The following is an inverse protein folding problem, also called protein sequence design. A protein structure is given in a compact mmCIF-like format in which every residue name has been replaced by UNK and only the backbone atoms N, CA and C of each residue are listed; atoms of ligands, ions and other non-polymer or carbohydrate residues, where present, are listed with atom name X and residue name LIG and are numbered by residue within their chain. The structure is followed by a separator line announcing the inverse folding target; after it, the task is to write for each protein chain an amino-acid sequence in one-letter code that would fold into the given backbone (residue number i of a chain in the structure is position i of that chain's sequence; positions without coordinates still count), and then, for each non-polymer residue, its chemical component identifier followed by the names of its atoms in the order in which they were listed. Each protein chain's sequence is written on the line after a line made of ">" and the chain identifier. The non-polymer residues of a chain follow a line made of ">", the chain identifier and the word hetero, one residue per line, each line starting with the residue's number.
data_IF_689386971986
#
_entry.id   IF_689386971986
#
_cell.length_a   1.000
_cell.length_b   1.000
_cell.length_c   1.000
_cell.angle_alpha   90.00
_cell.angle_beta   90.00
_cell.angle_gamma   90.00
#
_symmetry.space_group_name_H-M   'P 1'
#
loop_
_entity.id
_entity.type
_entity.pdbx_description
1 polymer ?
#
# COMPACT_ATOMS: atom_id res chain seq x y z
N UNK A 1 -32.69 26.47 -25.13
CA UNK A 1 -32.01 26.11 -23.68
C UNK A 1 -33.42 26.18 -23.04
N UNK A 2 -33.86 25.13 -22.93
CA UNK A 2 -34.67 25.05 -21.76
C UNK A 2 -33.73 24.69 -20.28
N UNK A 3 -35.17 25.12 -19.08
CA UNK A 3 -34.31 25.37 -17.97
C UNK A 3 -34.62 23.88 -17.35
N UNK A 4 -33.63 23.04 -16.91
CA UNK A 4 -33.57 21.71 -16.30
C UNK A 4 -34.24 21.76 -15.31
N UNK A 5 -35.31 20.40 -15.22
CA UNK A 5 -36.45 19.96 -14.47
C UNK A 5 -35.93 20.36 -13.32
N UNK A 6 -36.78 20.92 -11.80
CA UNK A 6 -36.57 21.17 -10.31
C UNK A 6 -36.63 19.51 -10.18
N UNK A 7 -37.08 18.58 -10.72
CA UNK A 7 -37.07 17.02 -10.23
C UNK A 7 -35.64 16.73 -10.58
N UNK A 8 -34.79 16.64 -11.52
CA UNK A 8 -33.55 16.66 -11.42
C UNK A 8 -32.55 16.89 -10.45
N UNK A 9 -32.74 18.04 -9.84
CA UNK A 9 -31.73 18.51 -8.70
C UNK A 9 -32.12 17.98 -7.38
N UNK A 10 -33.56 17.51 -7.24
CA UNK A 10 -33.82 16.81 -5.93
C UNK A 10 -33.76 15.44 -5.81
N UNK A 11 -32.70 14.77 -7.20
CA UNK A 11 -32.77 13.57 -7.36
C UNK A 11 -30.73 13.45 -6.62
N UNK A 12 -30.17 14.60 -7.21
CA UNK A 12 -29.06 14.76 -6.55
C UNK A 12 -28.62 15.24 -5.09
N UNK A 13 -29.90 15.38 -4.43
CA UNK A 13 -29.82 15.65 -2.85
C UNK A 13 -29.98 14.75 -1.62
N UNK A 14 -30.91 13.88 -2.87
CA UNK A 14 -31.13 12.63 -1.56
C UNK A 14 -30.19 11.50 -1.67
N UNK A 15 -28.71 11.41 -1.79
CA UNK A 15 -27.66 10.34 -1.37
C UNK A 15 -26.83 10.75 -0.68
N UNK A 16 -27.26 12.04 0.74
CA UNK A 16 -26.45 12.42 1.55
C UNK A 16 -27.13 12.39 3.02
N UNK A 17 -27.31 10.66 3.50
CA UNK A 17 -27.40 10.23 5.02
C UNK A 17 -27.05 8.87 5.18
N UNK A 18 -25.67 8.43 4.68
CA UNK A 18 -25.44 7.16 5.20
C UNK A 18 -24.16 7.27 6.46
N UNK A 19 -24.26 7.51 7.36
CA UNK A 19 -23.89 7.43 8.65
C UNK A 19 -22.58 6.96 8.64
N UNK A 20 -21.87 6.70 7.39
CA UNK A 20 -20.61 6.10 7.07
C UNK A 20 -19.53 6.80 7.83
N UNK A 21 -18.71 5.99 8.78
CA UNK A 21 -17.58 6.40 9.77
C UNK A 21 -16.57 7.98 8.86
N UNK A 22 -17.06 8.64 9.19
CA UNK A 22 -16.00 9.77 8.46
C UNK A 22 -13.85 9.85 8.21
N UNK A 23 -14.08 9.86 6.94
CA UNK A 23 -12.71 9.91 7.12
C UNK A 23 -11.86 10.91 8.14
N UNK A 24 -10.79 10.57 8.52
CA UNK A 24 -10.33 11.18 9.78
C UNK A 24 -8.92 11.63 8.66
N UNK A 25 -9.13 13.01 7.85
CA UNK A 25 -8.57 13.43 7.67
C UNK A 25 -7.10 14.16 8.50
N UNK A 26 -7.26 14.84 9.36
CA UNK A 26 -6.24 15.04 10.27
C UNK A 26 -4.74 13.95 10.61
N UNK A 27 -5.83 12.43 11.42
CA UNK A 27 -5.20 11.45 11.49
C UNK A 27 -4.24 11.02 10.60
N UNK A 28 -4.86 10.92 8.88
CA UNK A 28 -3.94 10.77 8.06
C UNK A 28 -2.76 11.67 7.61
N UNK A 29 -3.30 12.80 7.63
CA UNK A 29 -2.39 13.59 7.31
C UNK A 29 -0.92 13.95 8.16
N UNK A 30 -1.75 13.75 9.54
CA UNK A 30 -0.41 13.64 10.77
C UNK A 30 0.42 12.11 10.63
N UNK A 31 -0.37 10.85 10.25
CA UNK A 31 0.59 9.78 9.66
C UNK A 31 1.59 9.57 8.99
N UNK A 32 0.90 10.40 8.18
CA UNK A 32 1.37 10.58 6.30
C UNK A 32 2.99 11.36 6.87
N UNK A 33 2.77 13.05 7.35
CA UNK A 33 4.01 13.75 7.38
C UNK A 33 4.46 12.83 8.68
N UNK A 34 4.66 12.05 9.48
CA UNK A 34 5.10 11.43 10.72
C UNK A 34 6.03 10.48 9.86
N UNK A 35 5.25 9.82 8.88
CA UNK A 35 6.70 8.86 7.86
C UNK A 35 7.27 9.22 7.22
N UNK A 36 7.09 10.87 6.67
CA UNK A 36 8.09 11.22 5.58
C UNK A 36 9.24 12.38 6.40
N UNK A 37 9.32 12.21 7.57
CA UNK A 37 10.00 13.24 8.56
C UNK A 37 11.39 13.01 8.59
N UNK A 38 12.07 14.41 8.76
CA UNK A 38 13.51 14.92 8.15
C UNK A 38 14.19 13.38 8.80
N UNK A 39 15.33 13.05 8.10
CA UNK A 39 15.95 12.22 8.79
C UNK A 39 15.85 10.64 8.88
N UNK A 40 14.40 10.39 8.77
CA UNK A 40 13.39 8.82 9.15
C UNK A 40 13.21 8.33 7.28
N UNK A 41 13.09 7.18 7.59
CA UNK A 41 12.59 6.42 6.50
C UNK A 41 11.94 5.44 6.94
N UNK A 42 11.17 4.15 6.03
CA UNK A 42 10.33 3.68 5.85
C UNK A 42 11.19 2.57 5.54
N UNK A 43 10.93 1.27 6.51
CA UNK A 43 11.76 0.13 6.73
C UNK A 43 10.63 -0.94 5.96
N UNK A 44 10.94 -1.86 4.83
CA UNK A 44 10.17 -2.57 4.35
C UNK A 44 10.66 -4.08 4.92
N UNK A 45 9.98 -4.73 5.68
CA UNK A 45 9.93 -6.04 6.65
C UNK A 45 8.59 -6.99 5.61
N UNK A 46 8.13 -6.66 4.71
CA UNK A 46 6.93 -7.32 4.05
C UNK A 46 7.05 -8.08 3.02
N UNK A 47 7.99 -8.88 3.02
CA UNK A 47 8.35 -10.14 2.16
C UNK A 47 7.48 -11.06 1.98
N UNK A 48 6.78 -11.72 1.55
CA UNK A 48 5.45 -12.75 1.57
C UNK A 48 7.02 -13.99 2.29
N UNK A 49 6.02 -14.72 2.56
CA UNK A 49 6.42 -16.48 3.37
C UNK A 49 7.41 -16.85 2.26
N UNK A 50 6.84 -17.02 0.96
CA UNK A 50 7.86 -17.24 0.33
C UNK A 50 9.18 -17.06 0.18
N UNK A 51 9.32 -15.56 -0.34
CA UNK A 51 10.29 -14.65 -0.10
C UNK A 51 10.98 -14.95 0.74
N UNK A 52 10.76 -14.86 1.78
CA UNK A 52 11.34 -14.78 2.82
C UNK A 52 11.93 -15.99 3.18
N UNK A 53 11.10 -17.06 3.11
CA UNK A 53 11.71 -18.94 3.17
C UNK A 53 12.79 -18.95 2.28
N UNK A 54 13.22 -18.26 0.91
CA UNK A 54 13.77 -18.55 0.06
C UNK A 54 15.56 -18.07 0.12
N UNK A 55 14.68 -16.63 0.93
CA UNK A 55 16.00 -15.48 1.56
C UNK A 55 16.57 -16.66 3.24
N UNK A 56 16.28 -16.84 3.83
CA UNK A 56 16.97 -17.92 5.11
C UNK A 56 17.37 -19.03 4.51
N UNK A 57 16.61 -20.32 3.78
CA UNK A 57 17.28 -21.07 2.98
C UNK A 57 18.91 -20.84 2.15
N UNK A 58 18.57 -19.70 1.69
CA UNK A 58 19.82 -19.29 0.83
C UNK A 58 21.07 -19.32 1.82
N UNK A 59 21.05 -18.73 3.06
CA UNK A 59 22.09 -18.88 3.62
C UNK A 59 22.13 -19.87 4.93
N UNK A 60 21.50 -20.94 4.93
CA UNK A 60 20.98 -22.54 5.18
C UNK A 60 20.36 -22.55 6.74
N UNK A 61 19.22 -21.39 6.73
CA UNK A 61 18.40 -21.58 7.64
C UNK A 61 17.28 -21.96 7.30
N UNK A 62 16.82 -23.75 7.81
CA UNK A 62 15.68 -23.85 7.79
C UNK A 62 14.26 -23.16 7.81
N UNK A 63 13.69 -22.44 6.57
CA UNK A 63 12.33 -22.17 6.55
C UNK A 63 11.22 -22.14 7.74
N UNK A 64 10.35 -21.50 8.58
CA UNK A 64 9.38 -22.18 8.98
C UNK A 64 9.10 -20.52 9.98
N UNK A 65 7.75 -20.86 10.42
CA UNK A 65 6.57 -19.25 10.73
C UNK A 65 7.52 -18.98 12.02
N UNK A 66 8.41 -20.04 12.41
CA UNK A 66 9.30 -19.47 13.68
C UNK A 66 10.60 -18.65 13.45
N UNK A 67 11.61 -19.49 12.22
CA UNK A 67 12.56 -18.61 12.02
C UNK A 67 12.04 -16.96 11.12
N UNK A 68 11.17 -17.13 10.70
CA UNK A 68 10.84 -16.23 10.20
C UNK A 68 10.50 -14.80 11.29
N UNK A 69 9.71 -15.37 11.99
CA UNK A 69 9.39 -14.38 13.07
C UNK A 69 10.79 -13.61 13.85
N UNK A 70 11.90 -14.86 14.35
CA UNK A 70 12.62 -14.81 14.74
C UNK A 70 13.83 -13.55 14.22
N UNK A 71 13.97 -13.74 13.00
CA UNK A 71 14.48 -12.87 12.21
C UNK A 71 13.79 -11.47 12.15
N UNK A 72 12.62 -11.36 12.15
CA UNK A 72 11.45 -10.09 12.06
C UNK A 72 11.98 -9.40 13.82
N UNK A 73 11.78 -10.37 14.24
CA UNK A 73 11.79 -9.64 15.91
C UNK A 73 13.15 -9.39 16.24
N UNK A 74 14.72 -10.13 15.51
CA UNK A 74 15.76 -9.66 15.99
C UNK A 74 15.66 -7.66 15.15
N UNK A 75 15.48 -7.90 14.12
CA UNK A 75 15.37 -6.87 13.69
C UNK A 75 14.48 -4.98 13.91
N UNK A 76 13.69 -5.12 14.96
CA UNK A 76 13.09 -4.92 15.31
C UNK A 76 13.39 -5.00 17.05
N UNK A 77 14.30 -5.63 17.48
CA UNK A 77 14.46 -5.50 18.94
C UNK A 77 16.11 -4.67 18.52
N UNK A 78 16.80 -4.20 17.23
CA UNK A 78 18.16 -3.37 16.57
C UNK A 78 17.82 -2.25 18.12
N UNK A 79 18.89 -1.84 18.73
CA UNK A 79 19.32 -0.56 19.77
C UNK A 79 18.45 0.74 18.96
N UNK A 80 18.15 1.45 18.94
CA UNK A 80 18.50 2.92 17.98
C UNK A 80 18.02 3.04 17.00
N UNK A 81 16.91 2.19 15.84
CA UNK A 81 16.83 2.02 14.72
C UNK A 81 15.60 2.70 14.60
N UNK A 82 14.85 2.91 15.60
CA UNK A 82 13.70 4.00 15.67
C UNK A 82 14.48 5.79 15.37
N UNK A 83 15.60 5.60 15.56
CA UNK A 83 15.95 6.99 15.20
C UNK A 83 16.04 7.61 13.86
N UNK A 84 16.35 6.16 12.57
CA UNK A 84 16.35 6.17 10.99
C UNK A 84 15.10 6.13 10.56
N UNK A 85 14.22 5.20 11.53
CA UNK A 85 13.07 4.47 10.72
C UNK A 85 11.75 4.95 11.29
N UNK A 86 10.82 5.77 10.45
CA UNK A 86 9.59 6.06 11.18
C UNK A 86 8.56 5.42 10.98
N UNK A 87 8.66 3.89 10.14
CA UNK A 87 7.48 2.92 9.51
C UNK A 87 8.04 1.87 9.33
N UNK A 88 7.32 0.88 10.11
CA UNK A 88 7.90 -0.69 9.16
C UNK A 88 6.77 -1.35 8.66
N UNK A 89 6.75 -1.72 6.74
CA UNK A 89 5.81 -2.39 6.35
C UNK A 89 5.72 -3.37 6.88
N UNK A 90 4.67 -4.28 7.20
CA UNK A 90 4.36 -5.83 7.80
C UNK A 90 4.06 -6.63 6.71
N UNK A 91 4.19 -7.80 6.97
CA UNK A 91 3.15 -8.95 5.82
C UNK A 91 2.09 -9.14 7.37
N UNK A 92 1.24 -9.86 6.57
CA UNK A 92 0.71 -10.52 6.92
C UNK A 92 0.68 -11.53 8.49
N UNK A 93 1.53 -12.61 8.39
CA UNK A 93 1.60 -13.32 8.94
C UNK A 93 2.54 -13.07 10.43
N UNK A 94 3.09 -11.72 9.60
CA UNK A 94 4.04 -10.63 11.05
C UNK A 94 3.57 -9.76 11.91
N UNK A 95 2.24 -9.05 10.92
CA UNK A 95 1.62 -8.56 12.09
C UNK A 95 0.64 -9.28 13.46
N UNK A 96 0.59 -10.49 13.21
CA UNK A 96 -0.27 -11.43 13.72
C UNK A 96 0.45 -11.60 15.17
N UNK A 97 1.99 -12.10 14.86
CA UNK A 97 2.72 -12.49 15.99
C UNK A 97 3.12 -11.51 16.53
N UNK A 98 3.70 -12.13 17.94
CA UNK A 98 4.70 -11.29 18.88
C UNK A 98 5.89 -11.63 19.27
N UNK A 99 7.03 -10.64 19.79
CA UNK A 99 8.38 -10.50 19.58
C UNK A 99 8.44 -11.80 21.42
N UNK A 100 9.56 -12.04 21.19
CA UNK A 100 10.22 -13.24 22.58
C UNK A 100 9.93 -12.77 23.36
N UNK A 101 9.47 -11.55 23.92
CA UNK A 101 8.76 -11.35 25.80
C UNK A 101 7.61 -11.49 25.47
N UNK A 102 6.69 -12.16 24.55
CA UNK A 102 5.14 -11.92 24.94
C UNK A 102 4.56 -10.65 24.10
N UNK A 103 5.41 -9.82 24.38
CA UNK A 103 4.63 -8.38 23.34
C UNK A 103 4.21 -8.16 22.10
N UNK A 104 2.98 -7.88 21.28
CA UNK A 104 2.55 -7.79 19.61
C UNK A 104 3.73 -6.65 19.32
N UNK A 105 4.20 -7.27 17.89
CA UNK A 105 5.08 -6.76 17.15
C UNK A 105 4.89 -5.20 16.76
N UNK A 106 2.88 -5.45 16.61
CA UNK A 106 2.70 -3.76 16.51
C UNK A 106 2.88 -3.05 17.51
N UNK A 107 2.97 -3.25 18.88
CA UNK A 107 3.19 -2.74 20.00
C UNK A 107 4.49 -2.73 20.19
N UNK A 108 5.50 -3.21 20.04
CA UNK A 108 6.74 -2.93 19.75
C UNK A 108 7.09 -1.31 19.42
N UNK A 109 6.90 -1.76 17.84
CA UNK A 109 6.94 -0.31 16.84
C UNK A 109 6.37 0.80 17.39
N UNK A 110 5.70 0.68 17.84
CA UNK A 110 4.75 1.99 18.43
C UNK A 110 5.04 2.98 19.74
N UNK A 111 5.69 1.80 20.44
CA UNK A 111 6.13 1.96 21.71
C UNK A 111 7.81 2.67 21.56
N UNK A 112 8.10 2.18 20.51
CA UNK A 112 9.63 2.99 20.24
C UNK A 112 9.03 4.33 18.95
N UNK A 113 7.94 4.85 18.64
CA UNK A 113 7.77 5.74 18.12
C UNK A 113 7.84 5.55 16.54
N UNK A 114 7.30 4.20 15.72
CA UNK A 114 7.32 3.50 14.41
C UNK A 114 6.24 3.10 14.11
N UNK A 115 6.01 3.50 13.01
CA UNK A 115 4.49 3.50 12.56
C UNK A 115 4.49 1.89 12.04
N UNK A 116 3.81 1.17 12.59
CA UNK A 116 3.23 -0.18 11.87
C UNK A 116 2.36 -0.08 10.70
N UNK A 117 2.85 -0.66 9.68
CA UNK A 117 2.85 -0.69 8.32
C UNK A 117 2.03 -2.13 7.73
N UNK A 118 1.22 -2.59 6.50
CA UNK A 118 1.09 -3.38 6.37
C UNK A 118 0.71 -3.37 4.73
N UNK A 119 1.41 -4.87 4.20
CA UNK A 119 1.33 -5.26 3.00
C UNK A 119 -0.06 -5.54 2.68
N UNK A 120 -1.06 -5.32 2.30
CA UNK A 120 -2.46 -5.27 2.06
C UNK A 120 -2.49 -6.24 0.08
N UNK A 121 -1.72 -5.95 -0.53
CA UNK A 121 -1.98 -6.52 -1.88
C UNK A 121 -1.78 -7.92 -1.98
N UNK A 122 -2.35 -8.75 -2.93
CA UNK A 122 -2.25 -10.40 -2.67
C UNK A 122 -1.07 -10.09 -4.39
N UNK A 123 -0.83 -9.81 -4.43
CA UNK A 123 0.67 -10.32 -5.55
C UNK A 123 -0.07 -9.42 -7.08
N UNK A 124 1.18 -9.30 -7.85
CA UNK A 124 1.30 -8.73 -8.93
C UNK A 124 0.91 -10.47 -10.12
N UNK A 125 -0.29 -10.65 -10.58
CA UNK A 125 -1.10 -11.29 -11.78
C UNK A 125 -0.89 -11.26 -13.24
N UNK A 126 -1.02 -12.33 -14.06
CA UNK A 126 -0.78 -11.57 -15.31
C UNK A 126 -1.82 -10.96 -15.58
N UNK A 127 -2.00 -10.28 -16.64
CA UNK A 127 -3.14 -9.28 -16.93
C UNK A 127 -4.25 -10.11 -18.13
N UNK A 128 -5.13 -10.36 -18.15
CA UNK A 128 -5.62 -11.12 -18.91
C UNK A 128 -5.74 -10.44 -20.62
N UNK A 129 -5.65 -11.32 -21.47
CA UNK A 129 -5.33 -11.12 -22.96
C UNK A 129 -4.41 -10.18 -23.28
N UNK A 130 -2.94 -9.99 -22.32
CA UNK A 130 -1.96 -8.68 -22.27
C UNK A 130 -0.47 -9.67 -21.88
N UNK A 131 0.09 -10.56 -22.89
CA UNK A 131 0.81 -11.24 -22.78
C UNK A 131 2.04 -10.00 -21.79
N UNK A 132 2.83 -10.48 -20.87
CA UNK A 132 3.90 -10.18 -20.18
C UNK A 132 3.74 -8.89 -19.12
N UNK A 133 2.50 -8.40 -19.43
CA UNK A 133 1.43 -7.37 -18.78
C UNK A 133 1.21 -7.88 -17.25
N UNK A 134 1.10 -7.18 -16.08
CA UNK A 134 0.48 -7.50 -14.69
C UNK A 134 -0.63 -6.53 -14.06
N UNK A 135 -1.66 -7.06 -13.63
CA UNK A 135 -2.15 -6.50 -12.59
C UNK A 135 -2.02 -6.50 -11.25
N UNK A 136 -1.99 -5.72 -10.56
CA UNK A 136 -1.85 -6.37 -8.82
C UNK A 136 -3.36 -6.72 -8.44
N UNK A 137 -3.63 -7.72 -7.53
CA UNK A 137 -4.93 -8.11 -6.82
C UNK A 137 -4.76 -7.87 -5.79
N UNK A 138 -6.04 -7.86 -5.11
CA UNK A 138 -6.42 -8.25 -3.11
C UNK A 138 -7.53 -6.88 -3.13
N UNK A 139 -8.54 -6.30 -4.41
CA UNK A 139 -9.44 -5.55 -3.83
C UNK A 139 -10.80 -6.37 -2.87
N UNK A 140 -10.85 -7.87 -3.31
CA UNK A 140 -11.54 -8.27 -2.58
C UNK A 140 -11.37 -8.17 -1.25
N UNK A 141 -12.47 -7.94 -0.12
CA UNK A 141 -12.19 -8.15 1.44
C UNK A 141 -11.55 -7.19 1.56
N UNK A 142 -10.85 -6.20 0.81
CA UNK A 142 -9.88 -5.30 1.55
C UNK A 142 -10.61 -4.26 2.24
N UNK A 143 -11.85 -3.96 2.16
CA UNK A 143 -12.34 -3.13 3.82
C UNK A 143 -12.41 -3.72 4.93
N UNK A 144 -12.37 -5.04 4.97
CA UNK A 144 -12.49 -5.35 6.08
C UNK A 144 -11.32 -6.19 7.02
N UNK A 145 -10.25 -6.54 5.97
CA UNK A 145 -8.75 -6.53 6.25
C UNK A 145 -8.20 -5.36 6.72
N UNK A 146 -8.77 -4.48 6.13
CA UNK A 146 -7.77 -2.84 6.35
C UNK A 146 -8.50 -2.24 7.91
N UNK A 147 -9.71 -2.61 8.46
CA UNK A 147 -10.58 -2.69 9.37
C UNK A 147 -9.89 -3.48 10.35
N UNK A 148 -9.55 -4.74 10.35
CA UNK A 148 -8.93 -5.60 10.87
C UNK A 148 -7.54 -5.38 11.15
N UNK A 149 -6.55 -4.74 10.33
CA UNK A 149 -5.23 -4.21 10.24
C UNK A 149 -5.16 -2.94 11.48
N UNK A 150 -6.36 -2.21 11.10
CA UNK A 150 -5.70 -0.92 11.54
C UNK A 150 -6.49 -1.19 13.42
N UNK A 151 -7.35 -2.00 13.68
CA UNK A 151 -7.13 -2.62 15.59
C UNK A 151 -6.50 -3.47 15.42
N UNK A 152 -5.60 -3.94 15.04
CA UNK A 152 -4.36 -4.63 15.20
C UNK A 152 -2.83 -3.40 15.64
N UNK A 153 -3.44 -2.39 15.03
CA UNK A 153 -2.17 -0.93 15.19
C UNK A 153 -2.18 -0.73 14.28
N UNK A 154 -1.94 -1.39 12.83
CA UNK A 154 -1.43 -0.08 11.33
C UNK A 154 -2.24 0.85 11.04
N UNK A 155 -1.10 1.75 10.76
CA UNK A 155 -1.36 3.13 10.53
C UNK A 155 -1.31 3.58 9.22
N UNK A 156 -0.54 2.64 8.49
CA UNK A 156 -0.66 2.77 7.15
C UNK A 156 -0.06 1.25 6.00
N UNK A 157 -0.61 1.10 4.83
CA UNK A 157 -0.95 0.04 4.20
C UNK A 157 0.03 0.37 2.33
N UNK A 158 0.46 -0.60 2.45
CA UNK A 158 1.15 -0.44 0.59
C UNK A 158 0.78 -2.02 -0.04
N UNK A 159 0.50 -0.97 -0.97
CA UNK A 159 -0.28 -1.57 -2.38
C UNK A 159 1.14 -1.47 -3.85
N UNK A 160 1.79 -2.46 -4.40
CA UNK A 160 2.73 -2.22 -5.56
C UNK A 160 2.10 -2.94 -6.56
N UNK A 161 2.06 -1.81 -7.87
CA UNK A 161 1.49 -2.11 -8.55
C UNK A 161 2.80 -2.43 -9.57
N UNK A 162 3.06 -3.45 -10.31
CA UNK A 162 4.23 -3.64 -11.37
C UNK A 162 4.09 -3.20 -12.76
N UNK A 163 4.56 -1.73 -13.26
CA UNK A 163 4.70 -1.74 -14.98
C UNK A 163 6.11 -2.64 -15.55
N UNK A 164 5.69 -3.14 -16.37
CA UNK A 164 7.25 -3.40 -17.45
C UNK A 164 7.20 -2.85 -18.60
N UNK A 165 8.48 -2.50 -18.84
CA UNK A 165 8.82 -1.77 -20.27
C UNK A 165 9.04 -3.12 -21.21
N UNK A 166 8.95 -2.87 -22.66
CA UNK A 166 9.52 -3.78 -23.51
C UNK A 166 8.84 -3.72 -24.97
N UNK A 167 8.68 -4.27 -25.73
CA UNK A 167 8.08 -4.02 -27.43
C UNK A 167 6.62 -3.85 -27.17
N UNK A 168 5.77 -2.99 -27.50
CA UNK A 168 4.44 -2.68 -27.32
C UNK A 168 3.98 -2.73 -25.80
N UNK A 169 4.93 -2.47 -24.84
CA UNK A 169 4.26 -2.83 -23.50
C UNK A 169 5.22 -1.70 -23.02
N UNK A 170 4.22 -1.00 -21.46
CA UNK A 170 3.08 -1.15 -20.93
C UNK A 170 1.90 -0.48 -22.11
N UNK A 171 0.70 -1.29 -22.09
CA UNK A 171 -0.47 -0.98 -23.05
C UNK A 171 -1.15 -0.03 -21.97
N UNK A 172 -2.07 0.78 -22.68
CA UNK A 172 -3.13 1.83 -21.67
C UNK A 172 -3.79 0.54 -21.07
N UNK A 173 -4.25 -0.46 -21.29
CA UNK A 173 -4.79 -1.51 -20.33
C UNK A 173 -4.26 -1.65 -18.79
N UNK A 174 -3.17 -1.89 -19.24
CA UNK A 174 -2.23 -2.18 -18.09
C UNK A 174 -2.28 -1.05 -17.31
N UNK A 175 -1.65 0.40 -18.24
CA UNK A 175 -1.50 1.54 -17.01
C UNK A 175 -3.08 1.70 -16.40
N UNK A 176 -4.10 1.67 -17.38
CA UNK A 176 -5.74 1.76 -16.44
C UNK A 176 -6.12 1.53 -15.28
N UNK A 177 -5.46 0.07 -15.70
CA UNK A 177 -6.32 -1.02 -14.59
C UNK A 177 -5.29 -1.01 -13.42
N UNK A 178 -4.05 -0.55 -13.64
CA UNK A 178 -3.54 -0.40 -12.06
C UNK A 178 -3.32 0.74 -11.44
N UNK A 179 -3.68 1.87 -12.62
CA UNK A 179 -4.17 3.31 -11.94
C UNK A 179 -5.47 2.82 -11.28
N UNK A 180 -6.07 2.57 -11.65
CA UNK A 180 -7.76 2.34 -11.39
C UNK A 180 -7.60 1.60 -9.94
N UNK A 181 -6.77 0.16 -9.34
CA UNK A 181 -6.77 -0.68 -8.50
C UNK A 181 -5.78 0.07 -7.49
N UNK A 182 -5.34 0.97 -7.84
CA UNK A 182 -4.44 1.53 -6.56
C UNK A 182 -5.09 2.82 -6.33
N UNK A 183 -6.01 3.45 -6.68
CA UNK A 183 -6.91 4.73 -6.55
C UNK A 183 -8.18 3.77 -5.47
N UNK A 184 -8.64 3.08 -5.94
CA UNK A 184 -9.37 2.39 -5.37
C UNK A 184 -9.18 1.70 -3.74
N UNK A 185 -7.78 1.30 -3.60
CA UNK A 185 -7.10 0.59 -2.64
C UNK A 185 -6.96 1.47 -1.77
N UNK A 186 -6.39 2.87 -2.51
CA UNK A 186 -5.98 4.30 -1.04
C UNK A 186 -7.34 4.79 -1.15
N UNK A 187 -8.46 4.71 -1.76
CA UNK A 187 -9.70 5.32 -1.16
C UNK A 187 -10.31 4.04 0.14
N UNK A 188 -9.83 2.77 -0.20
CA UNK A 188 -10.25 1.87 0.71
C UNK A 188 -9.78 1.90 2.00
N UNK A 189 -7.99 2.33 2.02
CA UNK A 189 -7.40 2.48 3.34
C UNK A 189 -7.74 3.81 3.94
N UNK A 190 -7.81 4.60 3.69
CA UNK A 190 -8.25 5.57 4.03
C UNK A 190 -9.85 6.09 4.65
N UNK A 191 -10.63 5.18 4.18
CA UNK A 191 -12.15 4.98 5.19
C UNK A 191 -11.62 4.51 6.29
N UNK A 192 -10.76 3.43 6.29
CA UNK A 192 -10.77 2.52 7.31
C UNK A 192 -9.77 3.26 8.57
N UNK A 193 -9.09 4.47 8.18
CA UNK A 193 -7.60 5.21 8.71
C UNK A 193 -6.19 4.70 8.77
N UNK A 194 -6.00 4.38 7.63
CA UNK A 194 -4.70 3.94 7.20
C UNK A 194 -4.60 5.06 6.12
N UNK A 195 -2.62 5.34 5.64
CA UNK A 195 -2.20 5.79 5.33
C UNK A 195 -1.93 5.07 3.91
N UNK A 196 -2.49 5.24 2.65
CA UNK A 196 -2.31 4.84 1.64
C UNK A 196 -0.90 4.96 0.70
N UNK A 197 0.27 4.07 1.06
CA UNK A 197 1.32 4.23 0.08
C UNK A 197 1.31 3.69 -1.49
N UNK A 198 1.01 4.80 -2.47
CA UNK A 198 0.60 4.72 -3.82
C UNK A 198 1.73 4.36 -4.69
N UNK A 199 2.11 2.62 -4.83
CA UNK A 199 3.47 2.33 -5.54
C UNK A 199 2.86 1.93 -6.78
N UNK A 200 2.72 2.94 -7.92
CA UNK A 200 2.83 2.32 -9.53
C UNK A 200 4.61 2.06 -9.77
N UNK A 201 5.43 0.53 -9.48
CA UNK A 201 6.41 0.62 -10.17
C UNK A 201 6.58 0.32 -11.13
N UNK A 202 7.67 1.40 -12.37
CA UNK A 202 8.02 1.03 -13.62
C UNK A 202 9.13 0.23 -13.24
N UNK A 203 9.12 -0.98 -13.85
CA UNK A 203 11.01 -1.86 -13.47
C UNK A 203 12.29 -1.04 -14.35
N UNK A 204 13.32 -1.09 -13.74
CA UNK A 204 14.09 -0.60 -14.37
C UNK A 204 15.11 -1.79 -14.89
N UNK A 205 14.34 -2.95 -14.97
CA UNK A 205 14.86 -4.48 -15.84
C UNK A 205 14.52 -4.08 -17.14
N UNK A 206 15.40 -4.23 -17.97
CA UNK A 206 15.36 -4.23 -19.31
C UNK A 206 16.21 -3.49 -20.63
N UNK A 207 16.00 -3.61 -21.20
CA UNK A 207 16.94 -2.66 -22.88
C UNK A 207 16.15 -1.26 -23.09
N UNK A 208 15.26 -0.77 -22.09
CA UNK A 208 14.84 0.88 -22.43
C UNK A 208 16.09 1.10 -21.94
N UNK A 209 16.06 2.48 -21.93
CA UNK A 209 16.44 4.21 -21.98
C UNK A 209 15.98 4.46 -20.79
N UNK A 210 16.60 5.39 -19.92
CA UNK A 210 16.22 6.16 -18.65
C UNK A 210 15.20 7.58 -19.36
N UNK A 211 15.02 7.59 -20.74
CA UNK A 211 14.26 8.42 -20.97
C UNK A 211 12.51 7.70 -21.40
N UNK A 212 13.32 6.77 -21.59
CA UNK A 212 11.85 5.58 -21.80
C UNK A 212 11.22 5.29 -20.59
N UNK A 213 11.91 4.99 -19.78
CA UNK A 213 11.50 4.74 -18.18
C UNK A 213 10.69 5.80 -17.83
N UNK A 214 11.36 7.26 -17.54
CA UNK A 214 10.80 8.52 -17.50
C UNK A 214 9.62 8.39 -18.03
N UNK A 215 9.19 8.52 -19.13
CA UNK A 215 8.10 8.65 -19.83
C UNK A 215 7.00 8.28 -19.52
N UNK A 216 7.08 6.32 -19.13
CA UNK A 216 6.14 5.43 -18.69
C UNK A 216 5.98 5.95 -17.48
N UNK A 217 7.10 6.29 -16.27
CA UNK A 217 6.67 6.56 -14.64
C UNK A 217 5.32 7.61 -14.91
N UNK A 218 5.93 8.74 -15.83
CA UNK A 218 4.94 10.11 -15.98
C UNK A 218 3.62 9.29 -16.14
N UNK A 219 3.68 8.45 -17.02
CA UNK A 219 2.37 8.59 -17.60
C UNK A 219 1.52 7.75 -16.82
N UNK A 220 1.59 6.46 -16.01
CA UNK A 220 1.11 5.83 -15.05
C UNK A 220 1.24 6.92 -13.76
N UNK A 221 1.84 7.57 -13.35
CA UNK A 221 2.09 8.71 -12.04
C UNK A 221 0.49 9.59 -12.56
N UNK A 222 0.33 9.95 -13.81
CA UNK A 222 -0.75 10.98 -14.29
C UNK A 222 -2.01 10.47 -14.11
N UNK A 223 -2.38 8.81 -15.21
CA UNK A 223 -3.40 7.87 -14.29
C UNK A 223 -3.55 7.71 -13.25
N UNK A 224 -2.50 7.59 -12.72
CA UNK A 224 -3.05 7.44 -11.24
C UNK A 224 -3.34 8.46 -10.42
N UNK A 225 -2.68 9.97 -10.16
CA UNK A 225 -3.74 11.22 -9.91
C UNK A 225 -4.80 11.05 -10.02
N UNK A 226 -5.22 10.65 -11.61
CA UNK A 226 -6.49 11.37 -12.04
C UNK A 226 -7.58 10.09 -11.76
N UNK A 227 -7.00 8.76 -11.34
CA UNK A 227 -8.03 7.71 -10.85
C UNK A 227 -8.01 8.22 -9.22
N UNK A 228 -7.30 8.93 -8.64
CA UNK A 228 -7.30 8.98 -7.26
C UNK A 228 -8.28 10.39 -6.85
N UNK A 229 -8.69 11.33 -7.56
CA UNK A 229 -9.06 12.36 -7.84
C UNK A 229 -10.60 11.76 -7.59
N UNK A 230 -10.45 10.94 -8.68
CA UNK A 230 -11.77 10.55 -9.19
C UNK A 230 -12.87 9.53 -7.96
N UNK A 231 -11.61 8.83 -7.49
CA UNK A 231 -12.14 7.78 -6.55
C UNK A 231 -11.95 8.99 -5.28
N UNK A 232 -12.15 10.30 -4.90
CA UNK A 232 -12.28 11.18 -3.88
C UNK A 232 -10.95 11.11 -2.77
N UNK A 233 -10.15 10.18 -3.39
CA UNK A 233 -8.59 10.06 -2.49
C UNK A 233 -8.24 11.50 -1.89
N UNK A 234 -8.00 11.20 -0.44
CA UNK A 234 -7.04 12.86 -0.15
C UNK A 234 -5.74 12.74 0.04
N UNK A 235 -5.15 13.35 -1.11
CA UNK A 235 -4.13 13.19 -1.37
C UNK A 235 -2.84 13.83 0.16
N UNK A 236 -3.25 14.36 0.73
CA UNK A 236 -2.39 15.28 1.85
C UNK A 236 -2.59 13.92 3.10
N UNK A 237 -3.01 12.92 3.05
CA UNK A 237 -3.04 11.76 3.82
C UNK A 237 -2.77 10.51 2.87
N UNK A 238 -1.82 10.82 2.24
CA UNK A 238 -1.00 9.45 1.03
C UNK A 238 0.34 9.51 0.98
N UNK A 239 1.14 8.81 0.28
CA UNK A 239 2.27 8.87 -0.07
C UNK A 239 2.52 7.87 -0.98
#
# INVERSE_FOLDING_TARGET
>A
MEPMSKSMVSFLRTFSTDSGKRMDRQLLEKNARELVSPGRGILAADESNGTMSSRLEAVGIEASPEARRAYRANLFSTEGYESAISGVILFDETIRQSMDNGKKITQELSERGVLPGIKVDTGAKELALYEGEKVTEGLDGLRERCKEYFSMGARFAKWRAVIRIGDGIPSTACLSTNAHALARYSAICQEQGLVPIIEPEVLMDGGHDAMTCFDVTSSILDATFAECEKQGVHIPGAL
#
